data_IF_743070003300
#
_entry.id   IF_743070003300
#
_cell.length_a   1.000
_cell.length_b   1.000
_cell.length_c   1.000
_cell.angle_alpha   90.00
_cell.angle_beta   90.00
_cell.angle_gamma   90.00
#
_symmetry.space_group_name_H-M   'P 1'
#
loop_
_entity.id
_entity.type
_entity.pdbx_description
1 polymer ?
#
# COMPACT_ATOMS: atom_id res chain seq x y z
N UNK A 1 11.94 15.56 -4.56
CA UNK A 1 11.34 13.90 -4.47
C UNK A 1 10.23 14.21 -5.63
N UNK A 2 10.26 13.72 -6.59
CA UNK A 2 9.19 13.32 -7.54
C UNK A 2 7.90 12.25 -6.86
N UNK A 3 6.53 12.81 -6.78
CA UNK A 3 5.69 11.79 -6.63
C UNK A 3 5.49 10.65 -7.19
N UNK A 4 6.09 10.13 -8.29
CA UNK A 4 6.26 9.07 -8.62
C UNK A 4 7.39 8.09 -8.35
N UNK A 5 8.62 8.64 -7.70
CA UNK A 5 9.31 8.35 -6.47
C UNK A 5 9.19 8.17 -5.41
N UNK A 6 8.22 8.58 -4.77
CA UNK A 6 7.30 8.18 -3.63
C UNK A 6 6.06 7.30 -3.61
N UNK A 7 5.55 7.12 -4.64
CA UNK A 7 4.78 6.08 -5.02
C UNK A 7 5.45 4.70 -4.84
N UNK A 8 6.31 4.63 -5.67
CA UNK A 8 7.44 3.80 -6.45
C UNK A 8 8.24 3.47 -5.13
N UNK A 9 8.12 4.14 -3.96
CA UNK A 9 9.39 3.94 -2.80
C UNK A 9 7.89 3.30 -1.72
N UNK A 10 6.55 3.88 -1.35
CA UNK A 10 5.63 3.37 -0.56
C UNK A 10 4.89 1.69 -0.96
N UNK A 11 5.30 1.64 -2.46
CA UNK A 11 5.36 0.40 -2.89
C UNK A 11 6.23 -1.24 -2.78
N UNK A 12 7.75 -0.45 -2.51
CA UNK A 12 8.48 -1.23 -2.19
C UNK A 12 8.24 -1.31 -0.80
N UNK A 13 8.02 -0.62 0.37
CA UNK A 13 7.66 -0.85 1.53
C UNK A 13 6.42 -1.86 2.15
N UNK A 14 5.67 -1.64 1.16
CA UNK A 14 4.50 -2.88 1.23
C UNK A 14 5.14 -3.82 0.88
N UNK A 15 5.47 -4.53 0.10
CA UNK A 15 5.92 -5.65 -0.08
C UNK A 15 6.68 -5.93 0.81
N UNK A 16 7.86 -5.05 1.25
CA UNK A 16 8.71 -5.66 2.65
C UNK A 16 7.68 -5.99 3.75
N UNK A 17 6.86 -5.39 4.10
CA UNK A 17 6.19 -5.76 5.22
C UNK A 17 4.88 -6.80 5.35
N UNK A 18 4.97 -6.89 4.16
CA UNK A 18 3.91 -8.37 3.80
C UNK A 18 4.60 -9.54 3.41
N UNK A 19 6.45 -9.28 2.88
CA UNK A 19 7.14 -10.19 3.07
C UNK A 19 7.31 -10.96 4.61
N UNK A 20 7.40 -9.88 5.68
CA UNK A 20 7.72 -9.86 7.04
C UNK A 20 6.56 -10.69 7.58
N UNK A 21 4.98 -10.20 7.06
CA UNK A 21 4.11 -11.17 7.46
C UNK A 21 3.97 -12.57 7.49
N UNK A 22 4.34 -12.65 6.06
CA UNK A 22 4.31 -14.03 5.57
C UNK A 22 5.99 -14.48 6.24
N UNK A 23 6.93 -14.26 6.65
CA UNK A 23 8.24 -14.88 7.56
C UNK A 23 7.28 -14.85 8.81
N UNK A 24 7.15 -14.06 9.12
CA UNK A 24 6.43 -14.28 10.73
C UNK A 24 5.19 -15.54 10.75
N UNK A 25 4.63 -15.59 9.46
CA UNK A 25 3.35 -16.56 9.55
C UNK A 25 4.06 -17.96 9.53
N UNK A 26 5.60 -18.27 8.97
CA UNK A 26 5.94 -19.35 8.20
C UNK A 26 6.50 -20.00 9.74
N UNK A 27 7.41 -18.58 11.15
CA UNK A 27 7.71 -19.56 12.27
C UNK A 27 6.73 -19.58 13.19
N UNK A 28 5.34 -19.47 12.85
CA UNK A 28 4.61 -19.40 13.94
C UNK A 28 4.25 -18.58 15.05
N UNK A 29 4.88 -17.49 14.48
CA UNK A 29 4.97 -16.11 15.43
C UNK A 29 3.40 -15.53 16.00
N UNK A 30 3.59 -14.25 16.85
CA UNK A 30 1.99 -14.55 17.39
C UNK A 30 1.00 -14.09 16.37
N UNK A 31 -0.35 -14.13 16.41
CA UNK A 31 -1.23 -13.23 15.61
C UNK A 31 -1.27 -12.12 15.71
N UNK A 32 -0.51 -11.12 16.85
CA UNK A 32 -1.04 -9.41 16.53
C UNK A 32 0.59 -9.17 16.26
N UNK A 33 1.44 -9.99 15.49
CA UNK A 33 2.88 -9.87 14.78
C UNK A 33 2.45 -9.43 13.45
N UNK A 34 2.07 -10.87 13.09
CA UNK A 34 1.24 -10.75 11.68
C UNK A 34 0.45 -9.83 11.23
N UNK A 35 -0.51 -9.38 12.12
CA UNK A 35 -1.54 -8.33 12.03
C UNK A 35 -0.79 -6.70 12.04
N UNK A 36 -0.25 -6.72 12.38
CA UNK A 36 0.59 -5.55 12.63
C UNK A 36 1.77 -4.95 11.46
N UNK A 37 2.37 -6.36 10.87
CA UNK A 37 2.91 -6.15 9.14
C UNK A 37 1.94 -6.37 8.25
N UNK A 38 0.69 -6.77 8.08
CA UNK A 38 -0.54 -6.75 7.59
C UNK A 38 -0.64 -5.36 7.70
N UNK A 39 -1.41 -4.90 8.69
CA UNK A 39 -1.78 -3.40 8.84
C UNK A 39 -0.59 -2.62 8.00
N UNK A 40 0.96 -2.27 8.36
CA UNK A 40 2.10 -1.49 7.79
C UNK A 40 1.94 -2.04 6.29
N UNK A 41 1.53 -3.06 5.94
CA UNK A 41 1.75 -3.54 4.34
C UNK A 41 0.55 -2.79 3.72
N UNK A 42 -0.56 -2.58 4.43
CA UNK A 42 -1.86 -1.98 3.83
C UNK A 42 -2.08 -0.37 3.65
N UNK A 43 -1.39 0.29 4.93
CA UNK A 43 -1.46 1.25 4.98
C UNK A 43 -0.47 1.84 3.85
N UNK A 44 1.18 1.43 3.48
CA UNK A 44 1.82 1.98 2.50
C UNK A 44 0.81 1.59 1.09
N UNK A 45 0.49 0.98 0.80
CA UNK A 45 -0.25 0.55 -0.16
C UNK A 45 -1.24 2.00 -0.55
N UNK A 46 -2.13 1.87 0.34
CA UNK A 46 -3.27 3.16 0.57
C UNK A 46 -2.10 4.02 0.49
N UNK A 47 -1.22 4.65 0.45
CA UNK A 47 -0.37 5.81 0.54
C UNK A 47 0.04 5.93 -1.31
N UNK A 48 0.75 4.89 -0.90
CA UNK A 48 1.16 4.82 -2.38
C UNK A 48 0.28 4.85 -3.70
N UNK A 49 -0.98 4.43 -3.41
CA UNK A 49 -2.64 4.08 -4.56
C UNK A 49 -2.83 5.54 -4.46
N UNK A 50 -3.15 6.70 -3.16
CA UNK A 50 -3.43 7.93 -3.17
C UNK A 50 -1.96 8.92 -4.11
N UNK A 51 -0.88 8.85 -4.14
CA UNK A 51 0.43 9.17 -4.60
C UNK A 51 0.10 9.20 -6.33
N UNK A 52 -0.51 7.96 -6.31
CA UNK A 52 -0.56 7.18 -8.17
C UNK A 52 -1.53 7.57 -8.17
N UNK A 53 -3.24 8.17 -8.33
CA UNK A 53 -3.85 8.54 -8.82
C UNK A 53 -4.17 9.97 -9.08
N UNK A 54 -3.85 10.25 -10.24
CA UNK A 54 -4.01 12.01 -10.99
C UNK A 54 -5.31 11.67 -10.30
N UNK A 55 -5.78 13.08 -9.30
CA UNK A 55 -7.25 13.80 -9.35
C UNK A 55 -7.68 13.62 -10.33
N UNK A 56 -7.27 13.98 -11.43
CA UNK A 56 -8.35 13.84 -13.08
C UNK A 56 -8.92 12.57 -13.14
N UNK A 57 -8.04 11.60 -13.01
CA UNK A 57 -9.17 10.24 -13.19
C UNK A 57 -10.52 10.16 -12.80
N UNK A 58 -10.20 10.47 -11.21
CA UNK A 58 -11.38 10.05 -9.99
C UNK A 58 -12.65 11.64 -10.61
N UNK A 59 -12.14 12.82 -11.46
CA UNK A 59 -12.72 13.91 -11.79
C UNK A 59 -13.57 13.52 -13.41
N UNK A 60 -12.58 12.52 -14.28
CA UNK A 60 -13.06 12.62 -15.88
C UNK A 60 -14.19 11.22 -15.11
N UNK A 61 -14.14 10.34 -14.21
CA UNK A 61 -15.22 9.36 -14.31
C UNK A 61 -16.19 10.04 -13.33
N UNK A 62 -16.39 11.12 -12.80
CA UNK A 62 -17.42 11.83 -12.00
C UNK A 62 -18.52 12.74 -12.94
N UNK A 63 -17.72 13.37 -14.19
CA UNK A 63 -17.85 13.92 -15.03
C UNK A 63 -18.99 13.11 -16.31
N UNK A 64 -18.50 11.50 -16.23
CA UNK A 64 -18.85 10.83 -17.15
C UNK A 64 -20.25 10.23 -17.01
N UNK A 65 -21.71 11.10 -16.47
CA UNK A 65 -22.84 10.48 -16.03
C UNK A 65 -23.51 10.67 -17.38
N UNK A 66 -24.22 9.76 -17.68
CA UNK A 66 -25.46 9.51 -18.81
C UNK A 66 -26.41 10.49 -18.87
#
# INVERSE_FOLDING_TARGET
>A
MSADSDARYMFRRAREEAAKADAAERRSASSQEVAVHRELALRYKVRALAMSCPDQVLHDAMEREP
#
